data_IF_273844556666
#
_entry.id   IF_273844556666
#
_cell.length_a   1.000
_cell.length_b   1.000
_cell.length_c   1.000
_cell.angle_alpha   90.00
_cell.angle_beta   90.00
_cell.angle_gamma   90.00
#
_symmetry.space_group_name_H-M   'P 1'
#
loop_
_entity.id
_entity.type
_entity.pdbx_description
1 polymer ?
#
# COMPACT_ATOMS: atom_id res chain seq x y z
N UNK A 1 7.53 8.49 -8.80
CA UNK A 1 7.42 6.90 -9.26
C UNK A 1 8.37 5.85 -10.35
N UNK A 2 9.44 6.85 -11.07
CA UNK A 2 10.39 6.86 -11.95
C UNK A 2 11.56 5.46 -10.72
N UNK A 3 11.91 5.26 -9.97
CA UNK A 3 12.83 4.45 -8.94
C UNK A 3 11.93 3.70 -8.75
N UNK A 4 10.70 3.38 -8.39
CA UNK A 4 9.72 2.21 -8.62
C UNK A 4 9.53 1.21 -9.52
N UNK A 5 9.58 1.65 -10.45
CA UNK A 5 9.33 1.49 -12.05
C UNK A 5 10.61 0.72 -12.62
N UNK A 6 11.86 1.56 -12.21
CA UNK A 6 13.32 1.21 -12.81
C UNK A 6 13.69 0.00 -11.73
N UNK A 7 12.93 -0.20 -10.31
CA UNK A 7 13.18 -1.16 -9.74
C UNK A 7 12.65 -2.82 -10.17
N UNK A 8 11.44 -2.39 -10.64
CA UNK A 8 10.48 -3.92 -11.03
C UNK A 8 11.24 -3.85 -12.58
N UNK A 9 11.86 -2.90 -13.48
CA UNK A 9 12.91 -3.46 -14.69
C UNK A 9 13.85 -4.01 -14.15
N UNK A 10 14.43 -3.55 -13.42
CA UNK A 10 15.76 -4.76 -13.26
C UNK A 10 14.97 -6.09 -12.42
N UNK A 11 14.37 -5.97 -11.58
CA UNK A 11 13.57 -7.60 -10.98
C UNK A 11 13.78 -8.28 -12.32
N UNK A 12 12.75 -7.90 -13.22
CA UNK A 12 12.42 -8.82 -14.12
C UNK A 12 13.38 -8.95 -14.88
N UNK A 13 14.53 -7.93 -15.17
CA UNK A 13 16.12 -8.38 -16.07
C UNK A 13 16.68 -9.53 -14.80
N UNK A 14 16.59 -9.32 -13.82
CA UNK A 14 17.30 -10.48 -13.38
C UNK A 14 16.58 -11.69 -12.70
N UNK A 15 14.90 -12.06 -12.94
CA UNK A 15 14.67 -12.94 -13.35
C UNK A 15 14.80 -13.62 -14.73
N UNK A 16 14.65 -13.15 -15.58
CA UNK A 16 15.21 -13.27 -17.04
C UNK A 16 16.63 -13.79 -16.79
N UNK A 17 17.68 -13.30 -16.53
CA UNK A 17 19.25 -13.71 -16.05
C UNK A 17 19.41 -15.38 -15.78
N UNK A 18 17.89 -15.71 -14.36
CA UNK A 18 18.34 -17.25 -13.73
C UNK A 18 17.39 -18.06 -14.20
N UNK A 19 16.11 -17.33 -15.01
CA UNK A 19 15.58 -19.16 -15.44
C UNK A 19 15.06 -18.87 -17.05
N UNK A 20 15.95 -17.81 -18.19
CA UNK A 20 16.03 -17.46 -19.14
C UNK A 20 14.54 -16.64 -19.65
N UNK A 21 14.19 -16.50 -20.85
CA UNK A 21 13.44 -15.32 -21.14
C UNK A 21 11.74 -16.17 -21.33
N UNK A 22 12.03 -17.37 -22.17
CA UNK A 22 10.40 -18.14 -22.37
C UNK A 22 10.14 -18.44 -20.61
N UNK A 23 10.78 -18.87 -19.47
CA UNK A 23 10.19 -18.87 -18.83
C UNK A 23 10.08 -18.34 -18.17
N UNK A 24 10.88 -16.80 -17.92
CA UNK A 24 10.28 -15.17 -17.43
C UNK A 24 9.49 -14.85 -18.08
N UNK A 25 8.94 -15.42 -19.39
CA UNK A 25 7.74 -14.58 -19.94
C UNK A 25 6.21 -15.06 -19.09
N UNK A 26 6.78 -16.70 -18.98
CA UNK A 26 5.40 -17.33 -18.73
C UNK A 26 5.18 -17.35 -17.36
N UNK A 27 6.10 -17.21 -16.20
CA UNK A 27 5.98 -16.23 -15.28
C UNK A 27 4.98 -15.18 -14.68
N UNK A 28 5.46 -13.91 -15.56
CA UNK A 28 5.14 -12.80 -15.42
C UNK A 28 4.10 -12.38 -16.11
N UNK A 29 4.08 -13.09 -17.64
CA UNK A 29 2.28 -12.44 -18.39
C UNK A 29 1.28 -12.45 -17.64
N UNK A 30 0.60 -12.88 -16.56
CA UNK A 30 -0.35 -13.14 -15.88
C UNK A 30 -0.18 -13.22 -14.02
N UNK A 31 1.07 -12.51 -13.76
CA UNK A 31 1.29 -11.85 -12.39
C UNK A 31 0.89 -10.54 -12.15
N UNK A 32 0.30 -10.77 -10.86
CA UNK A 32 -0.03 -9.22 -10.46
C UNK A 32 1.01 -8.52 -9.79
N UNK A 33 1.21 -7.30 -9.95
CA UNK A 33 2.78 -6.53 -9.03
C UNK A 33 1.81 -5.34 -8.29
N UNK A 34 1.99 -5.31 -7.23
CA UNK A 34 2.09 -3.88 -6.52
C UNK A 34 3.19 -3.37 -6.62
N UNK A 35 2.57 -1.98 -6.90
CA UNK A 35 4.06 -0.73 -6.80
C UNK A 35 3.47 -0.08 -5.86
N UNK A 36 4.00 0.26 -4.41
CA UNK A 36 3.90 1.25 -3.64
C UNK A 36 4.07 2.59 -3.90
N UNK A 37 4.17 3.46 -3.25
CA UNK A 37 5.25 5.03 -2.80
C UNK A 37 4.37 5.11 -1.01
N UNK A 38 5.46 5.01 -0.86
CA UNK A 38 5.57 5.06 0.89
C UNK A 38 5.93 6.49 1.50
N UNK A 39 6.04 7.15 2.37
CA UNK A 39 6.25 8.68 2.88
C UNK A 39 7.39 8.60 2.63
N UNK A 40 8.65 7.85 2.92
CA UNK A 40 9.33 7.96 2.79
C UNK A 40 9.80 8.31 1.54
N UNK A 41 9.30 7.85 0.18
CA UNK A 41 9.91 8.41 -1.51
C UNK A 41 9.10 10.10 -1.39
N UNK A 42 8.25 10.47 -0.50
CA UNK A 42 7.58 11.85 -0.27
C UNK A 42 8.99 12.70 0.23
N UNK A 43 9.53 12.30 1.45
CA UNK A 43 10.19 12.94 2.24
C UNK A 43 11.71 12.90 1.96
N UNK A 44 12.38 11.91 0.99
CA UNK A 44 13.31 11.94 0.63
C UNK A 44 13.62 12.66 -1.15
N UNK A 45 12.27 13.22 -1.49
CA UNK A 45 11.78 14.07 -2.21
C UNK A 45 12.25 13.09 -3.84
N UNK A 46 12.15 12.21 -4.26
CA UNK A 46 11.47 11.23 -5.09
C UNK A 46 10.80 11.58 -5.53
N UNK A 47 10.25 13.12 -5.98
CA UNK A 47 9.03 13.02 -6.36
C UNK A 47 9.04 12.88 -7.92
N UNK A 48 8.30 11.60 -8.37
CA UNK A 48 7.59 11.34 -10.02
C UNK A 48 6.82 12.59 -9.64
N UNK A 49 5.65 13.70 -10.44
CA UNK A 49 4.66 13.75 -10.37
C UNK A 49 3.75 12.30 -10.89
N UNK A 50 2.62 12.09 -9.80
CA UNK A 50 1.90 11.02 -10.84
C UNK A 50 1.22 11.31 -11.56
N UNK A 51 1.36 11.62 -12.89
CA UNK A 51 0.79 11.79 -13.82
C UNK A 51 0.37 10.40 -14.46
N UNK A 52 -1.03 10.67 -13.95
CA UNK A 52 -1.85 9.29 -14.15
C UNK A 52 -1.96 8.58 -15.66
N UNK A 53 -1.18 9.29 -16.25
CA UNK A 53 -0.95 9.25 -17.78
C UNK A 53 0.59 8.61 -17.74
N UNK A 54 1.36 8.41 -16.97
CA UNK A 54 2.82 8.13 -16.94
C UNK A 54 3.36 6.79 -16.78
N UNK A 55 2.14 5.79 -16.36
CA UNK A 55 1.79 4.62 -16.18
C UNK A 55 2.03 3.66 -18.09
N UNK A 56 2.88 4.58 -19.23
CA UNK A 56 2.72 4.36 -20.47
C UNK A 56 3.33 3.82 -21.21
N UNK A 57 4.73 3.75 -20.24
CA UNK A 57 6.12 3.91 -20.92
C UNK A 57 6.82 2.29 -20.90
N UNK A 58 7.27 2.05 -22.26
CA UNK A 58 7.90 0.85 -22.77
C UNK A 58 8.77 -0.36 -21.69
N UNK A 59 8.88 0.14 -20.86
CA UNK A 59 9.02 -0.34 -19.64
C UNK A 59 8.04 -1.56 -19.19
N UNK A 60 6.86 -1.20 -19.10
CA UNK A 60 5.61 -1.90 -18.76
C UNK A 60 5.32 -2.77 -19.99
N UNK A 61 4.64 -4.07 -19.89
CA UNK A 61 4.17 -5.05 -20.95
C UNK A 61 3.32 -4.47 -21.69
N UNK A 62 3.57 -4.14 -22.80
CA UNK A 62 2.39 -4.18 -23.37
C UNK A 62 1.13 -5.32 -23.46
N UNK A 63 -0.46 -4.39 -22.75
CA UNK A 63 -1.13 -5.08 -22.56
C UNK A 63 -1.30 -5.62 -21.01
N UNK A 64 -0.54 -4.87 -20.35
CA UNK A 64 -0.71 -5.07 -18.63
C UNK A 64 -2.74 -3.88 -18.47
N UNK A 65 -3.01 -4.24 -17.70
CA UNK A 65 -3.85 -3.00 -17.06
C UNK A 65 -3.14 -2.69 -15.53
N UNK A 66 -3.49 -1.14 -15.17
CA UNK A 66 -3.14 -0.60 -14.59
C UNK A 66 -3.93 -0.29 -13.56
N UNK A 67 -4.18 -0.65 -12.14
CA UNK A 67 -4.98 -0.21 -10.88
C UNK A 67 -4.51 1.05 -9.93
N UNK A 68 -4.78 2.30 -10.12
CA UNK A 68 -3.91 3.05 -8.96
C UNK A 68 -4.87 2.89 -7.51
N UNK A 69 -4.42 2.96 -6.75
CA UNK A 69 -5.05 3.04 -5.15
C UNK A 69 -4.53 4.24 -4.60
N UNK A 70 -5.77 4.82 -4.12
CA UNK A 70 -5.20 5.99 -3.34
C UNK A 70 -5.43 5.79 -1.41
N UNK A 71 -4.34 5.47 -1.25
CA UNK A 71 -4.44 5.43 0.05
C UNK A 71 -4.69 6.57 1.47
N UNK A 72 -4.19 7.70 0.54
CA UNK A 72 -4.60 8.44 1.44
C UNK A 72 -6.19 8.99 1.94
N UNK A 73 -6.80 8.88 0.39
CA UNK A 73 -8.48 8.87 0.69
C UNK A 73 -9.09 7.39 1.48
N UNK A 74 -8.49 6.33 1.28
CA UNK A 74 -8.82 4.97 2.07
C UNK A 74 -8.57 5.64 3.45
N UNK A 75 -7.47 5.98 4.25
CA UNK A 75 -6.86 6.40 5.40
C UNK A 75 -7.86 7.56 5.84
N UNK A 76 -7.84 8.23 5.40
CA UNK A 76 -8.95 9.41 5.60
C UNK A 76 -10.23 8.88 6.02
N UNK A 77 -11.03 8.59 4.87
CA UNK A 77 -12.27 7.26 5.62
C UNK A 77 -12.37 6.88 6.70
N UNK A 78 -11.27 6.42 6.88
CA UNK A 78 -11.07 5.21 8.11
C UNK A 78 -11.11 5.89 9.07
N UNK A 79 -10.27 7.47 9.16
CA UNK A 79 -10.05 8.08 10.67
C UNK A 79 -11.67 9.26 10.58
N UNK A 80 -12.36 9.42 9.41
CA UNK A 80 -13.91 10.07 9.33
C UNK A 80 -14.85 9.25 10.18
N UNK A 81 -14.56 7.90 9.72
CA UNK A 81 -15.60 6.94 10.30
C UNK A 81 -15.58 6.25 11.00
N UNK A 82 -14.19 6.44 11.70
CA UNK A 82 -13.68 5.57 12.72
C UNK A 82 -14.63 4.57 13.48
N UNK A 83 -15.72 5.67 14.24
CA UNK A 83 -16.42 4.68 14.71
C UNK A 83 -17.50 3.57 14.05
N UNK A 84 -18.08 3.47 13.02
CA UNK A 84 -18.68 2.76 12.36
C UNK A 84 -17.88 1.26 12.37
N UNK A 85 -16.10 1.59 12.01
CA UNK A 85 -16.13 0.48 11.69
C UNK A 85 -15.30 -0.32 13.08
N UNK A 86 -15.55 0.49 14.63
CA UNK A 86 -15.45 -0.44 15.59
C UNK A 86 -14.10 0.19 16.21
N UNK A 87 -13.63 1.51 15.98
CA UNK A 87 -12.60 1.81 16.41
C UNK A 87 -13.01 3.11 17.40
N UNK A 88 -12.19 3.17 19.04
CA UNK A 88 -12.68 4.24 19.82
C UNK A 88 -11.45 5.03 19.79
N UNK A 89 -10.01 4.91 19.31
CA UNK A 89 -9.12 5.86 19.23
C UNK A 89 -8.25 5.44 18.42
N UNK A 90 -8.54 7.19 17.47
CA UNK A 90 -7.85 7.67 16.49
C UNK A 90 -6.57 8.38 16.08
N UNK A 91 -5.83 8.73 17.15
CA UNK A 91 -4.52 9.46 17.84
C UNK A 91 -3.67 8.89 18.56
N UNK A 92 -3.84 7.93 18.99
CA UNK A 92 -3.07 6.99 19.69
C UNK A 92 -2.29 5.60 19.06
N UNK A 93 -1.26 5.41 19.57
CA UNK A 93 -0.44 4.17 18.76
C UNK A 93 -1.39 3.05 19.89
N UNK A 94 -1.15 1.70 19.67
CA UNK A 94 -1.89 0.76 20.18
C UNK A 94 -0.48 -0.06 20.73
N UNK A 95 1.02 -0.10 20.64
CA UNK A 95 2.07 -0.34 20.98
C UNK A 95 2.74 1.04 21.51
N UNK A 96 2.35 1.59 22.33
CA UNK A 96 3.22 3.05 22.98
C UNK A 96 4.52 2.71 23.95
N UNK A 97 5.89 3.49 23.35
CA UNK A 97 6.95 3.23 24.02
C UNK A 97 6.79 4.59 25.08
N UNK A 98 6.80 5.73 24.23
CA UNK A 98 7.32 7.40 24.53
C UNK A 98 6.79 8.16 23.90
N UNK A 99 6.45 9.36 24.76
CA UNK A 99 6.20 10.72 23.79
C UNK A 99 4.23 11.06 23.72
N UNK A 100 4.29 12.02 23.29
CA UNK A 100 2.86 12.29 22.94
C UNK A 100 2.30 11.18 21.80
N UNK A 101 0.84 10.67 22.29
CA UNK A 101 0.51 10.18 21.88
C UNK A 101 0.93 8.22 21.37
N UNK A 102 1.73 8.39 22.05
CA UNK A 102 2.83 7.11 22.15
C UNK A 102 3.54 6.77 21.24
N UNK A 103 3.68 8.02 20.01
CA UNK A 103 4.04 7.85 18.93
C UNK A 103 5.54 8.43 18.62
N UNK A 104 6.55 8.24 19.37
CA UNK A 104 7.49 8.64 19.54
C UNK A 104 8.57 8.19 18.24
N UNK A 105 8.47 6.39 19.00
CA UNK A 105 9.32 6.00 18.33
C UNK A 105 8.69 4.25 17.95
N UNK A 106 9.08 3.42 17.28
CA UNK A 106 8.44 2.10 16.85
C UNK A 106 8.10 1.26 17.86
N UNK A 107 7.21 0.00 17.51
CA UNK A 107 7.31 -1.04 19.05
C UNK A 107 7.81 -1.40 19.16
N UNK A 108 9.18 -1.39 20.35
CA UNK A 108 9.81 -2.13 21.13
C UNK A 108 9.74 -3.16 22.00
N UNK A 109 10.13 -3.93 22.49
CA UNK A 109 10.73 -4.93 24.10
C UNK A 109 10.09 -3.71 25.37
N UNK A 110 10.46 -2.69 25.26
CA UNK A 110 9.89 -1.74 26.68
C UNK A 110 8.22 -1.63 26.16
N UNK A 111 7.72 -1.46 25.06
CA UNK A 111 6.67 -1.18 24.49
C UNK A 111 5.06 -1.54 26.14
N UNK A 112 4.28 -0.47 26.09
CA UNK A 112 2.95 -0.77 27.04
C UNK A 112 1.92 -1.20 25.31
N UNK A 113 1.38 -2.63 25.49
CA UNK A 113 0.05 -2.82 24.41
C UNK A 113 -0.78 -2.55 25.10
N UNK A 114 -1.63 -1.98 24.62
CA UNK A 114 -2.90 -1.96 24.63
C UNK A 114 -3.61 -3.03 24.72
N UNK A 115 -5.48 -3.24 25.47
CA UNK A 115 -5.62 -4.54 25.78
C UNK A 115 -6.33 -4.71 24.32
N UNK A 116 -6.99 -4.41 23.66
CA UNK A 116 -7.50 -4.22 22.21
C UNK A 116 -7.28 -3.33 21.18
N UNK A 117 -6.33 -4.39 20.38
CA UNK A 117 -5.96 -3.21 19.10
C UNK A 117 -6.95 -3.67 18.42
N UNK A 118 -8.05 -3.83 18.33
CA UNK A 118 -9.06 -4.18 17.34
C UNK A 118 -9.89 -2.50 17.68
N UNK A 119 -9.78 -1.96 18.57
CA UNK A 119 -9.82 -0.44 19.08
C UNK A 119 -9.20 0.61 18.51
N UNK A 120 -7.99 0.45 17.92
CA UNK A 120 -7.25 1.56 17.72
C UNK A 120 -7.02 1.38 16.03
N UNK A 121 -6.60 2.42 15.43
CA UNK A 121 -6.18 2.60 14.17
C UNK A 121 -4.94 2.70 14.06
N UNK A 122 -4.06 3.33 15.12
CA UNK A 122 -2.41 2.86 14.36
C UNK A 122 -1.90 1.69 15.30
N UNK A 123 -1.16 0.76 15.30
CA UNK A 123 -0.53 0.02 15.75
C UNK A 123 0.62 0.97 16.77
N UNK A 124 1.58 1.17 15.51
CA UNK A 124 2.98 2.28 16.16
C UNK A 124 2.95 3.62 15.17
N UNK A 125 3.67 4.34 15.66
CA UNK A 125 3.51 5.84 14.39
C UNK A 125 3.90 5.49 13.08
N UNK A 126 4.09 4.33 12.14
CA UNK A 126 4.05 4.12 11.11
C UNK A 126 2.95 3.10 10.36
N UNK A 127 2.84 2.35 11.14
CA UNK A 127 1.83 1.15 11.11
C UNK A 127 0.32 1.31 11.77
N UNK A 128 -0.34 1.10 11.03
CA UNK A 128 -1.48 0.78 11.23
C UNK A 128 -1.88 -0.80 11.98
N UNK A 129 -3.10 -0.76 12.25
CA UNK A 129 -3.22 -2.26 12.96
C UNK A 129 -4.21 -3.43 12.04
N UNK A 130 -3.64 -4.53 12.53
CA UNK A 130 -4.58 -5.33 11.57
C UNK A 130 -5.97 -5.64 11.16
N UNK A 131 -6.29 -4.51 12.56
CA UNK A 131 -8.21 -3.87 12.14
C UNK A 131 -8.54 -2.83 11.06
N UNK A 132 -7.38 -2.11 11.07
CA UNK A 132 -7.14 -1.13 9.99
C UNK A 132 -6.59 -1.13 8.73
N UNK A 133 -5.69 -2.15 8.55
CA UNK A 133 -5.17 -2.86 7.07
C UNK A 133 -6.50 -3.94 7.14
N UNK A 134 -7.33 -4.85 7.52
CA UNK A 134 -7.99 -5.49 7.28
C UNK A 134 -9.41 -4.35 6.44
N UNK A 135 -9.51 -3.09 7.07
CA UNK A 135 -10.40 -1.99 6.09
C UNK A 135 -10.05 -1.85 5.16
N UNK A 136 -8.71 -0.95 4.72
CA UNK A 136 -8.10 -0.96 3.78
C UNK A 136 -7.70 -1.94 2.50
N UNK A 137 -7.53 -3.31 2.80
CA UNK A 137 -8.22 -4.28 1.95
C UNK A 137 -9.07 -4.16 0.98
N UNK A 138 -10.23 -3.69 1.98
CA UNK A 138 -11.61 -4.47 1.32
C UNK A 138 -11.89 -3.04 0.15
N UNK A 139 -11.31 -1.88 0.14
CA UNK A 139 -11.11 -0.57 -0.18
C UNK A 139 -10.40 -1.48 -1.95
N UNK A 140 -9.50 -1.65 -1.53
CA UNK A 140 -8.78 -1.90 -2.90
C UNK A 140 -9.31 -3.18 -3.38
N UNK A 141 -9.95 -4.26 -2.95
CA UNK A 141 -10.70 -5.48 -3.19
C UNK A 141 -12.05 -4.92 -4.14
N UNK A 142 -12.77 -4.14 -3.32
CA UNK A 142 -14.04 -3.82 -3.56
C UNK A 142 -14.30 -2.37 -3.62
N UNK A 143 -13.76 -1.42 -3.54
CA UNK A 143 -14.22 -0.16 -3.23
C UNK A 143 -14.40 0.43 -4.97
N UNK A 144 -14.74 1.53 -4.77
CA UNK A 144 -15.37 2.43 -5.90
C UNK A 144 -13.91 3.56 -6.31
N UNK A 145 -14.55 3.81 -7.84
CA UNK A 145 -13.23 4.43 -8.41
C UNK A 145 -12.79 5.81 -7.63
N UNK A 146 -13.58 6.02 -6.36
CA UNK A 146 -13.03 7.07 -5.34
C UNK A 146 -11.80 7.11 -4.71
N UNK A 147 -11.80 5.33 -4.35
CA UNK A 147 -10.55 4.60 -4.02
C UNK A 147 -9.19 4.01 -4.82
N UNK A 148 -9.99 3.58 -5.29
CA UNK A 148 -9.25 2.20 -6.51
C UNK A 148 -9.78 2.55 -7.92
N UNK A 149 -9.23 2.82 -8.77
CA UNK A 149 -9.31 3.40 -10.19
C UNK A 149 -8.39 2.72 -10.95
N UNK A 150 -8.92 2.31 -12.43
CA UNK A 150 -10.09 2.28 -13.09
C UNK A 150 -11.21 1.33 -12.47
N UNK A 151 -10.43 0.52 -11.99
CA UNK A 151 -11.16 -1.01 -11.82
C UNK A 151 -10.85 -1.42 -10.39
N UNK A 152 -11.74 -2.41 -9.58
CA UNK A 152 -10.55 -2.82 -8.39
C UNK A 152 -9.93 -4.27 -8.57
N UNK A 153 -9.24 -4.47 -7.31
CA UNK A 153 -8.35 -5.60 -7.44
C UNK A 153 -9.44 -6.74 -8.11
N UNK A 154 -10.31 -7.08 -7.46
CA UNK A 154 -11.61 -8.25 -7.79
C UNK A 154 -11.80 -8.24 -8.91
N UNK A 155 -12.15 -6.74 -10.24
CA UNK A 155 -12.36 -6.67 -11.19
C UNK A 155 -11.05 -7.16 -11.96
N UNK A 156 -9.77 -5.94 -11.66
CA UNK A 156 -8.51 -7.05 -12.08
C UNK A 156 -8.44 -8.31 -12.76
N UNK A 157 -8.61 -9.22 -11.21
CA UNK A 157 -8.12 -10.26 -11.17
C UNK A 157 -9.46 -11.69 -12.25
N UNK A 158 -10.28 -10.71 -12.67
CA UNK A 158 -11.50 -11.08 -13.19
C UNK A 158 -11.75 -10.85 -15.05
N UNK A 159 -10.52 -10.14 -15.25
CA UNK A 159 -10.15 -9.65 -16.61
C UNK A 159 -9.77 -10.56 -17.33
#
# INVERSE_FOLDING_TARGET
MDKQVDYFAKTRQDIISRIGASAAQALLRNSLYFLAIGSNDILFGEYATLDKNGFTDETLQHGSVFVYIDGYAVTDDIINNSRSYGFENIDYACCEVIGRHGGLIPCTEMSRVCSDRKKYIFWDPFHPTESAILIAAKYMLDGGPEYVSPINIRQLANS
#
